data_IF_202079126119
#
_entry.id   IF_202079126119
#
_cell.length_a   1.000
_cell.length_b   1.000
_cell.length_c   1.000
_cell.angle_alpha   90.00
_cell.angle_beta   90.00
_cell.angle_gamma   90.00
#
_symmetry.space_group_name_H-M   'P 1'
#
loop_
_entity.id
_entity.type
_entity.pdbx_description
1 polymer ?
#
# COMPACT_ATOMS: atom_id res chain seq x y z
N UNK A 1 -8.92 46.59 -15.10
CA UNK A 1 -7.88 46.21 -16.22
C UNK A 1 -6.48 46.09 -15.09
N UNK A 2 -6.53 45.04 -14.08
CA UNK A 2 -5.15 44.70 -13.32
C UNK A 2 -4.84 43.17 -13.73
N UNK A 3 -3.68 43.34 -14.64
CA UNK A 3 -3.11 42.08 -15.02
C UNK A 3 -2.04 40.88 -13.64
N UNK A 4 -2.49 40.40 -13.75
CA UNK A 4 -2.23 39.37 -12.47
C UNK A 4 -1.02 38.81 -12.81
N UNK A 5 0.33 39.31 -12.62
CA UNK A 5 1.33 38.10 -13.57
C UNK A 5 1.67 37.12 -12.83
N UNK A 6 1.40 36.08 -13.61
CA UNK A 6 1.79 34.40 -13.25
C UNK A 6 3.79 34.08 -13.40
N UNK A 7 4.04 33.87 -12.17
CA UNK A 7 5.17 33.87 -11.84
C UNK A 7 5.29 32.00 -12.41
N UNK A 8 6.43 32.03 -13.45
CA UNK A 8 6.92 30.46 -13.56
C UNK A 8 7.28 30.05 -12.72
N UNK A 9 6.98 28.40 -12.25
CA UNK A 9 7.80 27.83 -11.21
C UNK A 9 8.42 27.07 -12.31
N UNK A 10 10.11 27.27 -11.77
CA UNK A 10 11.15 26.52 -12.47
C UNK A 10 11.28 25.42 -11.90
N UNK A 11 11.10 24.69 -13.66
CA UNK A 11 10.82 23.07 -14.02
C UNK A 11 12.71 23.16 -13.45
N UNK A 12 13.16 22.47 -12.72
CA UNK A 12 14.90 21.70 -12.71
C UNK A 12 14.32 20.32 -12.70
N UNK A 13 14.34 19.99 -13.93
CA UNK A 13 14.87 18.80 -14.54
C UNK A 13 16.32 18.46 -14.83
N UNK A 14 16.76 17.26 -13.69
CA UNK A 14 17.76 16.95 -14.21
C UNK A 14 17.62 15.14 -13.96
N UNK A 15 17.45 14.84 -14.92
CA UNK A 15 17.61 13.33 -15.18
C UNK A 15 18.85 12.83 -14.53
N UNK A 16 19.02 11.89 -14.15
CA UNK A 16 20.17 10.54 -13.96
C UNK A 16 19.49 9.50 -13.88
N UNK A 17 19.34 8.58 -15.06
CA UNK A 17 19.36 7.35 -15.28
C UNK A 17 19.61 6.37 -14.44
N UNK A 18 19.28 5.60 -13.62
CA UNK A 18 19.57 3.74 -13.82
C UNK A 18 21.02 3.54 -13.50
N UNK A 19 20.39 3.11 -11.83
CA UNK A 19 21.68 1.63 -11.94
C UNK A 19 20.32 0.63 -11.08
N UNK A 20 20.77 -0.48 -11.79
CA UNK A 20 20.72 -1.95 -11.62
C UNK A 20 21.93 -1.78 -10.65
N UNK A 21 21.35 -1.80 -8.89
CA UNK A 21 22.68 -2.82 -8.49
C UNK A 21 22.60 -3.76 -8.16
N UNK A 22 22.63 -4.31 -8.75
CA UNK A 22 23.47 -5.69 -8.52
C UNK A 22 24.59 -5.40 -7.51
N UNK A 23 24.29 -5.95 -5.81
CA UNK A 23 24.82 -5.88 -4.72
C UNK A 23 25.83 -6.52 -4.39
N UNK A 24 27.18 -6.46 -5.29
CA UNK A 24 27.91 -7.46 -4.72
C UNK A 24 29.53 -6.03 -4.83
N UNK A 25 29.25 -5.84 -3.35
CA UNK A 25 30.60 -4.86 -2.96
C UNK A 25 30.48 -5.36 -1.10
N UNK A 26 31.95 -5.86 -0.88
CA UNK A 26 32.15 -5.90 0.30
C UNK A 26 32.75 -5.15 0.97
N UNK A 27 32.31 -4.30 1.68
CA UNK A 27 31.65 -3.15 2.82
C UNK A 27 32.84 -4.42 4.27
N UNK A 28 34.01 -3.95 4.42
CA UNK A 28 35.00 -4.65 5.33
C UNK A 28 34.35 -3.38 6.27
N UNK A 29 33.20 -3.85 7.50
CA UNK A 29 33.35 -3.18 8.89
C UNK A 29 33.85 -4.21 9.85
N UNK A 30 34.99 -3.90 10.42
CA UNK A 30 35.74 -3.93 12.03
C UNK A 30 34.92 -5.07 12.44
N UNK A 31 34.82 -6.17 12.75
CA UNK A 31 34.07 -7.06 13.82
C UNK A 31 34.21 -6.88 15.32
N UNK A 32 33.49 -6.19 15.99
CA UNK A 32 33.49 -6.41 17.27
C UNK A 32 32.39 -7.55 17.61
N UNK A 33 33.07 -8.75 18.10
CA UNK A 33 32.47 -10.13 18.30
C UNK A 33 31.29 -9.91 19.32
N UNK A 34 30.00 -9.91 18.93
CA UNK A 34 28.76 -10.27 20.48
C UNK A 34 28.11 -11.02 19.54
N UNK A 35 28.27 -12.45 20.14
CA UNK A 35 27.46 -13.40 19.72
C UNK A 35 25.68 -13.27 18.97
N UNK A 36 25.99 -14.17 17.75
CA UNK A 36 24.25 -15.02 17.90
C UNK A 36 23.25 -14.21 17.06
N UNK A 37 22.86 -14.34 15.86
CA UNK A 37 21.46 -14.18 15.25
C UNK A 37 21.87 -12.77 13.99
N UNK A 38 22.31 -12.97 12.93
CA UNK A 38 22.23 -12.09 11.86
C UNK A 38 21.20 -10.67 11.50
N UNK A 39 21.35 -9.98 13.16
CA UNK A 39 20.63 -9.22 12.58
C UNK A 39 20.35 -8.16 11.20
N UNK A 40 19.54 -8.41 10.41
CA UNK A 40 19.28 -7.99 9.01
C UNK A 40 19.18 -6.35 9.62
N UNK A 41 19.87 -5.64 8.40
CA UNK A 41 19.87 -4.00 8.49
C UNK A 41 18.22 -3.64 8.20
N UNK A 42 17.62 -3.47 9.27
CA UNK A 42 16.40 -2.93 9.22
C UNK A 42 16.19 -0.97 8.45
N UNK A 43 15.73 -1.17 7.97
CA UNK A 43 15.48 0.02 7.35
C UNK A 43 14.21 0.86 8.05
N UNK A 44 14.16 1.94 9.02
CA UNK A 44 12.90 2.35 9.28
C UNK A 44 12.33 3.76 8.46
N UNK A 45 10.84 3.41 8.20
CA UNK A 45 9.92 3.93 8.03
C UNK A 45 9.77 5.14 8.64
N UNK A 46 8.99 6.24 8.44
CA UNK A 46 8.22 7.32 8.92
C UNK A 46 7.57 8.02 8.57
N UNK A 47 7.23 7.81 7.12
CA UNK A 47 5.76 8.60 6.43
C UNK A 47 5.92 8.13 4.80
N UNK A 48 5.19 8.65 4.55
CA UNK A 48 5.22 8.64 2.88
C UNK A 48 3.86 8.00 2.78
N UNK A 49 3.15 7.57 1.62
CA UNK A 49 1.68 6.88 1.46
C UNK A 49 1.81 5.55 0.27
N UNK A 50 1.02 4.56 0.37
CA UNK A 50 0.49 3.52 -0.02
C UNK A 50 -0.73 4.19 -1.30
N UNK A 51 -0.39 4.14 -2.46
CA UNK A 51 -1.61 3.86 -3.65
C UNK A 51 -1.85 2.58 -3.79
N UNK A 52 -3.18 2.74 -3.92
CA UNK A 52 -3.99 1.43 -4.37
C UNK A 52 -4.60 2.10 -5.49
N UNK A 53 -4.65 1.64 -6.80
CA UNK A 53 -5.16 1.58 -8.04
C UNK A 53 -6.31 0.50 -7.91
N UNK A 54 -7.31 0.62 -8.22
CA UNK A 54 -8.93 -0.05 -8.05
C UNK A 54 -8.52 -1.31 -9.23
N UNK A 55 -8.33 -2.31 -9.52
CA UNK A 55 -8.90 -3.03 -10.83
C UNK A 55 -10.15 -2.65 -11.43
N UNK A 56 -10.15 -2.28 -12.64
CA UNK A 56 -11.42 -1.87 -13.34
C UNK A 56 -12.23 -2.78 -13.64
N UNK A 57 -12.48 -3.75 -13.58
CA UNK A 57 -13.00 -5.32 -13.70
C UNK A 57 -13.98 -5.32 -12.17
N UNK A 58 -13.27 -5.01 -11.34
CA UNK A 58 -13.66 -4.98 -9.93
C UNK A 58 -14.43 -4.10 -9.71
N UNK A 59 -13.94 -2.70 -9.86
CA UNK A 59 -14.64 -1.59 -9.74
C UNK A 59 -16.00 -1.22 -10.57
N UNK A 60 -15.88 -1.62 -11.81
CA UNK A 60 -17.35 -1.98 -12.43
C UNK A 60 -18.36 -3.06 -12.05
N UNK A 61 -17.84 -4.45 -11.49
CA UNK A 61 -18.62 -5.19 -10.44
C UNK A 61 -19.24 -4.72 -9.23
N UNK A 62 -18.38 -3.86 -8.67
CA UNK A 62 -18.95 -3.46 -7.36
C UNK A 62 -20.01 -2.13 -7.78
N UNK A 63 -19.94 -2.04 -8.71
CA UNK A 63 -20.68 -0.55 -8.90
C UNK A 63 -22.02 -0.95 -9.36
N UNK A 64 -21.73 -1.88 -10.39
CA UNK A 64 -23.20 -2.80 -10.96
C UNK A 64 -23.82 -3.48 -10.15
N UNK A 65 -23.06 -4.09 -8.61
CA UNK A 65 -24.14 -5.02 -7.47
C UNK A 65 -24.01 -3.57 -6.67
N UNK A 66 -23.95 -2.42 -7.27
CA UNK A 66 -24.79 -0.71 -5.92
C UNK A 66 -23.82 -0.77 -4.79
N UNK A 67 -22.74 -1.31 -4.81
CA UNK A 67 -21.20 -0.76 -3.54
C UNK A 67 -20.91 0.71 -4.38
N UNK A 68 -20.77 1.26 -3.14
CA UNK A 68 -20.45 2.25 -2.67
C UNK A 68 -18.72 2.25 -1.61
N UNK A 69 -17.63 2.43 -2.87
CA UNK A 69 -16.51 2.75 -1.45
C UNK A 69 -15.85 4.00 -1.38
N UNK A 70 -15.92 3.94 -0.41
CA UNK A 70 -15.30 5.32 0.68
C UNK A 70 -14.01 5.40 0.96
N UNK A 71 -13.09 6.40 1.24
CA UNK A 71 -12.28 6.66 2.15
C UNK A 71 -12.76 6.96 3.78
N UNK A 72 -12.01 6.06 4.52
CA UNK A 72 -12.19 6.41 5.88
C UNK A 72 -10.60 7.56 6.32
N UNK A 73 -11.40 8.38 6.36
CA UNK A 73 -10.02 9.46 7.20
C UNK A 73 -8.54 8.69 7.54
N UNK A 74 -7.63 9.40 7.71
CA UNK A 74 -7.18 10.61 6.41
C UNK A 74 -6.64 9.89 4.86
N UNK A 75 -6.81 8.74 4.66
CA UNK A 75 -7.04 7.95 3.25
C UNK A 75 -7.64 8.96 2.28
N UNK A 76 -7.41 9.38 1.30
CA UNK A 76 -7.91 10.17 0.20
C UNK A 76 -8.23 9.19 -1.03
N UNK A 77 -9.33 9.67 -1.84
CA UNK A 77 -9.24 9.01 -2.55
C UNK A 77 -9.14 10.02 -4.42
N UNK A 78 -8.33 9.35 -5.15
CA UNK A 78 -8.48 10.12 -6.57
C UNK A 78 -9.32 9.29 -8.03
N UNK A 79 -9.38 10.55 -8.95
CA UNK A 79 -10.07 9.58 -10.16
C UNK A 79 -9.37 10.08 -11.40
N UNK A 80 -8.76 9.69 -12.24
CA UNK A 80 -8.50 9.93 -13.17
C UNK A 80 -9.25 10.62 -14.16
N UNK A 81 -8.57 11.15 -15.29
CA UNK A 81 -9.94 11.02 -16.46
C UNK A 81 -10.40 9.76 -17.15
N UNK A 82 -8.97 8.85 -17.04
CA UNK A 82 -9.26 7.56 -17.70
C UNK A 82 -10.76 7.22 -16.83
N UNK A 83 -11.30 7.21 -16.21
CA UNK A 83 -12.10 6.58 -14.94
C UNK A 83 -11.27 5.65 -14.11
N UNK A 84 -9.64 5.82 -14.18
CA UNK A 84 -9.24 4.79 -12.99
C UNK A 84 -9.15 5.68 -11.58
N UNK A 85 -9.00 4.84 -10.67
CA UNK A 85 -9.27 4.90 -9.06
C UNK A 85 -8.20 4.89 -8.68
N UNK A 86 -7.54 5.76 -7.76
CA UNK A 86 -6.68 5.65 -6.81
C UNK A 86 -6.66 5.65 -5.62
N UNK A 87 -6.59 4.65 -4.66
CA UNK A 87 -6.86 5.15 -3.14
C UNK A 87 -5.88 5.75 -2.60
N UNK A 88 -5.24 6.72 -1.76
CA UNK A 88 -3.84 6.94 -0.53
C UNK A 88 -3.84 6.46 0.26
N UNK A 89 -3.19 6.39 1.20
CA UNK A 89 -2.93 5.41 2.02
C UNK A 89 -1.84 6.49 3.15
N UNK A 90 -2.12 7.15 3.70
CA UNK A 90 -0.92 7.49 4.52
C UNK A 90 -0.23 6.36 5.51
N UNK A 91 1.16 6.11 5.39
CA UNK A 91 1.95 5.53 6.24
C UNK A 91 2.20 6.22 7.34
N UNK A 92 2.38 5.19 8.42
CA UNK A 92 2.01 5.71 10.06
C UNK A 92 3.95 5.41 10.26
N UNK A 93 4.37 4.32 10.07
CA UNK A 93 5.58 3.63 10.24
C UNK A 93 5.75 2.84 9.29
N UNK A 94 6.88 2.20 9.49
CA UNK A 94 7.47 0.88 9.14
C UNK A 94 8.44 0.74 9.40
N UNK A 95 8.94 -0.81 9.10
CA UNK A 95 10.45 -1.09 9.28
C UNK A 95 10.63 -2.36 8.03
N UNK A 96 11.63 -2.27 7.28
CA UNK A 96 12.01 -3.32 6.23
C UNK A 96 13.17 -3.92 6.28
N UNK A 97 13.62 -4.85 5.78
CA UNK A 97 14.99 -5.34 6.20
C UNK A 97 15.56 -5.12 4.77
N UNK A 98 16.44 -4.14 4.89
CA UNK A 98 17.15 -4.18 3.50
C UNK A 98 17.85 -5.00 2.61
N UNK A 99 17.97 -6.36 3.07
CA UNK A 99 18.55 -7.64 2.44
C UNK A 99 17.04 -7.83 1.69
N UNK A 100 16.01 -7.91 1.61
CA UNK A 100 15.33 -8.67 1.29
C UNK A 100 13.21 -8.22 1.07
N UNK A 101 13.53 -6.92 1.73
CA UNK A 101 12.38 -6.10 1.95
C UNK A 101 11.41 -6.82 3.33
N UNK A 102 11.71 -7.99 3.43
CA UNK A 102 10.93 -8.52 4.63
C UNK A 102 10.39 -7.63 6.05
N UNK A 103 9.16 -6.97 6.47
CA UNK A 103 8.94 -6.31 7.44
C UNK A 103 7.59 -6.40 7.38
N UNK A 104 7.09 -4.84 8.25
CA UNK A 104 5.79 -4.28 8.44
C UNK A 104 5.88 -2.80 7.77
N UNK A 105 4.82 -2.57 7.16
CA UNK A 105 4.52 -1.12 6.87
C UNK A 105 2.72 -1.01 7.19
N UNK A 106 2.84 0.22 8.13
CA UNK A 106 1.51 0.51 9.12
C UNK A 106 0.80 2.01 8.56
N UNK A 107 -0.35 1.66 7.96
CA UNK A 107 -1.36 3.09 7.60
C UNK A 107 -2.24 3.76 8.61
N UNK A 108 -2.58 4.20 8.24
CA UNK A 108 -3.91 5.08 8.86
C UNK A 108 -5.01 5.16 8.15
N UNK A 109 -6.13 5.77 8.34
CA UNK A 109 -7.15 5.58 7.49
C UNK A 109 -8.06 4.55 7.27
N UNK A 110 -8.27 4.38 6.24
CA UNK A 110 -9.35 3.16 6.05
C UNK A 110 -10.21 3.21 5.08
N UNK A 111 -10.78 2.08 4.35
CA UNK A 111 -12.27 2.36 3.36
C UNK A 111 -13.70 1.89 4.46
N UNK A 112 -14.67 2.53 3.89
CA UNK A 112 -15.78 1.86 3.96
C UNK A 112 -16.65 1.50 2.64
N UNK A 113 -17.03 0.18 2.40
CA UNK A 113 -17.81 -0.37 1.54
C UNK A 113 -18.78 -0.56 1.91
N UNK A 114 -20.23 -0.09 1.02
CA UNK A 114 -21.30 0.19 1.60
C UNK A 114 -22.47 -0.23 0.58
N UNK A 115 -23.82 -0.85 0.72
CA UNK A 115 -24.47 -1.42 0.05
C UNK A 115 -25.96 -1.53 0.66
N UNK A 116 -27.06 -1.00 0.23
CA UNK A 116 -28.28 -0.84 0.75
C UNK A 116 -28.48 -0.76 1.95
N UNK A 117 -28.04 0.70 2.55
CA UNK A 117 -28.05 0.81 4.05
C UNK A 117 -26.72 -0.15 4.77
N UNK A 118 -26.06 -1.13 4.66
CA UNK A 118 -25.29 -1.74 5.16
C UNK A 118 -23.93 -1.43 4.73
N UNK A 119 -23.05 -0.68 6.21
CA UNK A 119 -21.44 -0.36 5.59
C UNK A 119 -20.66 -1.06 6.42
N UNK A 120 -19.67 -1.75 5.75
CA UNK A 120 -18.59 -2.80 6.49
C UNK A 120 -17.39 -1.17 6.00
N UNK A 121 -16.76 -1.14 7.23
CA UNK A 121 -15.46 -0.08 7.48
C UNK A 121 -14.23 -0.90 7.64
N UNK A 122 -13.06 -0.78 7.05
CA UNK A 122 -12.02 -1.61 7.72
C UNK A 122 -11.04 -0.18 7.46
N UNK A 123 -9.61 -0.42 8.48
CA UNK A 123 -9.20 0.58 8.83
C UNK A 123 -7.71 0.07 9.16
N UNK A 124 -6.67 1.33 9.24
CA UNK A 124 -5.07 0.79 9.74
C UNK A 124 -4.64 -0.09 9.40
N UNK A 125 -4.48 -0.24 8.06
CA UNK A 125 -3.84 -1.60 7.05
C UNK A 125 -2.93 -1.69 7.29
N UNK A 126 -2.12 -2.82 7.97
CA UNK A 126 -0.63 -3.25 7.94
C UNK A 126 -0.68 -4.55 7.00
N UNK A 127 0.71 -3.83 6.29
CA UNK A 127 1.15 -4.71 4.78
C UNK A 127 2.46 -5.60 5.75
N UNK A 128 2.40 -7.06 5.46
CA UNK A 128 3.46 -7.65 6.28
C UNK A 128 3.94 -8.32 4.88
N UNK A 129 5.06 -8.12 4.03
CA UNK A 129 6.09 -8.62 3.17
C UNK A 129 6.34 -9.79 3.91
N UNK A 130 6.62 -10.17 4.32
CA UNK A 130 7.13 -11.69 4.56
C UNK A 130 6.14 -12.22 5.16
N UNK A 131 4.76 -12.35 5.43
CA UNK A 131 3.86 -13.36 5.47
C UNK A 131 3.30 -12.80 3.46
N UNK A 132 3.48 -12.15 3.30
CA UNK A 132 2.42 -11.84 1.82
C UNK A 132 1.20 -11.34 1.65
N UNK A 133 1.02 -10.58 3.29
CA UNK A 133 -0.29 -10.27 3.35
C UNK A 133 -0.59 -9.06 3.76
N UNK A 134 -1.77 -7.94 3.91
CA UNK A 134 -2.44 -7.36 4.24
C UNK A 134 -3.21 -7.08 5.17
N UNK A 135 -3.31 -6.92 6.40
CA UNK A 135 -4.47 -6.91 7.48
C UNK A 135 -4.96 -5.48 7.76
N UNK A 136 -5.85 -5.94 8.38
CA UNK A 136 -6.82 -4.86 8.69
C UNK A 136 -7.82 -4.96 10.00
N UNK A 137 -8.04 -3.61 10.69
CA UNK A 137 -8.92 -3.40 11.82
C UNK A 137 -10.09 -3.35 10.96
N UNK A 138 -11.32 -4.02 11.79
CA UNK A 138 -12.75 -3.56 11.18
C UNK A 138 -13.42 -3.00 12.23
N UNK A 139 -14.10 -1.97 11.49
CA UNK A 139 -14.46 -0.56 12.48
C UNK A 139 -15.83 -1.30 13.64
N UNK A 140 -15.27 -0.83 14.54
CA UNK A 140 -16.40 -1.53 15.61
C UNK A 140 -16.31 -2.67 16.26
N UNK A 141 -14.85 -3.38 15.77
CA UNK A 141 -14.91 -4.43 16.24
C UNK A 141 -13.14 -4.04 16.60
N UNK A 142 -12.82 -5.30 17.14
CA UNK A 142 -11.64 -5.14 17.82
C UNK A 142 -10.26 -6.19 17.01
N UNK A 143 -11.01 -6.95 15.84
CA UNK A 143 -10.57 -7.85 15.04
C UNK A 143 -9.99 -7.33 14.13
N UNK A 144 -8.57 -7.85 13.63
CA UNK A 144 -8.19 -7.33 12.87
C UNK A 144 -7.31 -8.76 11.83
N UNK A 145 -8.41 -8.95 10.62
CA UNK A 145 -8.59 -9.88 9.80
C UNK A 145 -7.45 -9.35 9.10
N UNK A 146 -6.75 -10.67 8.06
CA UNK A 146 -6.31 -10.79 6.62
C UNK A 146 -7.11 -10.61 5.86
N UNK A 147 -7.15 -9.40 5.06
CA UNK A 147 -8.12 -8.59 4.27
C UNK A 147 -7.36 -8.94 2.95
N UNK A 148 -6.20 -8.93 1.78
CA UNK A 148 -5.67 -8.89 0.98
C UNK A 148 -4.20 -9.83 1.23
N UNK A 149 -4.20 -10.82 0.34
CA UNK A 149 -3.23 -11.63 -0.51
C UNK A 149 -1.98 -10.29 -1.21
N UNK A 150 -0.83 -10.39 -0.63
CA UNK A 150 -0.17 -9.25 -2.16
C UNK A 150 0.96 -10.36 -2.69
N UNK A 151 0.62 -10.34 -3.78
CA UNK A 151 1.74 -10.75 -4.47
C UNK A 151 2.96 -9.45 -5.03
N UNK A 152 3.57 -10.51 -4.87
CA UNK A 152 5.65 -9.71 -4.84
C UNK A 152 6.17 -10.24 -5.58
N UNK A 153 5.74 -11.06 -6.47
CA UNK A 153 6.39 -11.53 -7.56
C UNK A 153 6.93 -10.55 -8.85
N UNK A 154 6.46 -9.68 -9.17
CA UNK A 154 6.58 -8.41 -10.07
C UNK A 154 7.33 -7.25 -9.16
N UNK A 155 7.39 -7.23 -7.75
CA UNK A 155 7.96 -6.15 -7.19
C UNK A 155 8.88 -5.19 -7.65
N UNK A 156 9.59 -4.07 -8.01
CA UNK A 156 10.25 -3.33 -8.52
C UNK A 156 10.64 -2.24 -7.44
N UNK A 157 11.08 -2.37 -6.95
CA UNK A 157 12.26 -1.82 -5.69
C UNK A 157 13.35 -0.81 -6.00
N UNK A 158 13.15 0.77 -5.78
CA UNK A 158 14.42 1.91 -5.90
C UNK A 158 14.50 2.45 -4.73
N UNK A 159 15.62 2.30 -4.09
CA UNK A 159 15.97 3.28 -2.77
C UNK A 159 16.77 4.17 -2.81
N UNK A 160 16.46 5.61 -2.25
CA UNK A 160 17.44 6.42 -2.44
C UNK A 160 17.95 6.46 -0.90
N UNK A 161 18.64 7.73 -1.15
CA UNK A 161 18.95 8.29 0.65
C UNK A 161 18.39 8.59 1.41
N UNK A 162 16.46 9.23 1.06
CA UNK A 162 15.42 9.40 1.97
C UNK A 162 14.57 9.00 1.63
N UNK A 163 14.33 8.29 0.45
CA UNK A 163 13.22 7.42 0.47
C UNK A 163 13.07 5.82 -0.69
N UNK A 164 11.71 5.12 -0.04
CA UNK A 164 12.08 4.24 -1.05
C UNK A 164 10.49 4.17 -1.68
N UNK A 165 10.38 3.73 -3.08
CA UNK A 165 9.50 3.17 -4.05
C UNK A 165 9.51 1.88 -3.73
N UNK A 166 8.34 1.09 -3.86
CA UNK A 166 7.94 -0.50 -3.84
C UNK A 166 6.78 -0.22 -5.00
N UNK A 167 6.99 -0.96 -6.21
CA UNK A 167 5.92 -0.78 -7.21
C UNK A 167 5.28 -1.74 -7.85
N UNK A 168 4.12 -2.82 -8.71
CA UNK A 168 3.85 -3.50 -8.86
C UNK A 168 3.17 -4.57 -8.24
N UNK A 169 3.25 -4.06 -6.78
CA UNK A 169 1.79 -5.50 -5.52
C UNK A 169 0.85 -5.36 -5.65
N UNK A 170 0.48 -6.48 -7.07
CA UNK A 170 -0.41 -7.33 -6.61
C UNK A 170 -1.69 -6.88 -5.62
N UNK A 171 -2.90 -7.00 -5.71
CA UNK A 171 -3.04 -7.46 -4.26
C UNK A 171 -4.91 -7.79 -4.45
N UNK A 172 -4.97 -9.16 -3.85
CA UNK A 172 -6.43 -9.87 -4.04
C UNK A 172 -6.87 -10.33 -2.79
N UNK A 173 -8.36 -10.50 -3.05
CA UNK A 173 -8.77 -10.85 -1.48
C UNK A 173 -8.88 -11.78 -1.09
N UNK A 174 -8.43 -12.52 0.45
CA UNK A 174 -8.33 -13.29 1.19
C UNK A 174 -9.70 -14.58 1.24
N UNK A 175 -9.56 -15.26 1.21
CA UNK A 175 -10.93 -16.27 1.59
C UNK A 175 -11.55 -15.80 2.72
N UNK A 176 -10.97 -15.38 4.09
CA UNK A 176 -11.75 -15.01 4.99
C UNK A 176 -12.53 -13.64 4.91
N UNK A 177 -11.83 -12.85 3.88
CA UNK A 177 -12.46 -11.58 3.73
C UNK A 177 -13.45 -11.60 3.08
N UNK A 178 -13.17 -12.16 1.80
CA UNK A 178 -14.61 -12.50 0.72
C UNK A 178 -15.56 -13.16 1.98
N UNK A 179 -15.43 -14.12 2.87
CA UNK A 179 -16.63 -14.95 3.41
C UNK A 179 -17.34 -13.66 4.73
N UNK A 180 -16.44 -12.93 4.98
CA UNK A 180 -17.09 -12.06 5.89
C UNK A 180 -17.59 -10.89 5.17
N UNK A 181 -17.26 -10.24 4.35
CA UNK A 181 -18.37 -8.92 2.86
C UNK A 181 -19.31 -10.40 2.81
N UNK A 182 -19.25 -11.59 2.16
CA UNK A 182 -20.56 -12.05 1.25
C UNK A 182 -21.42 -12.23 2.86
N UNK A 183 -21.19 -12.84 3.98
CA UNK A 183 -22.24 -12.63 5.23
C UNK A 183 -22.64 -11.46 5.44
N UNK A 184 -21.54 -10.16 5.45
CA UNK A 184 -22.74 -8.88 5.79
C UNK A 184 -23.05 -8.38 5.35
N UNK A 185 -23.25 -8.29 3.59
CA UNK A 185 -24.12 -7.79 2.49
C UNK A 185 -25.31 -8.81 1.90
N UNK A 186 -24.74 -10.18 2.69
CA UNK A 186 -26.20 -11.23 2.39
C UNK A 186 -25.91 -11.39 0.54
N UNK A 187 -24.51 -11.41 0.22
CA UNK A 187 -24.14 -11.49 -1.19
C UNK A 187 -23.43 -13.16 -1.56
N UNK A 188 -23.31 -13.40 -2.91
CA UNK A 188 -21.94 -14.21 -2.68
C UNK A 188 -20.72 -13.64 -4.23
N UNK A 189 -21.38 -12.24 -4.01
CA UNK A 189 -20.13 -11.30 -5.10
C UNK A 189 -18.68 -11.62 -4.68
N UNK A 190 -18.35 -11.89 -3.52
CA UNK A 190 -17.02 -11.77 -3.05
C UNK A 190 -16.47 -13.50 -3.24
N UNK A 191 -15.31 -13.40 -3.53
CA UNK A 191 -14.35 -14.95 -3.78
C UNK A 191 -13.23 -14.47 -3.30
N UNK A 192 -12.37 -15.78 -2.74
CA UNK A 192 -11.12 -15.38 -2.98
C UNK A 192 -10.31 -15.31 -3.98
N UNK A 193 -9.19 -14.54 -4.15
CA UNK A 193 -8.46 -14.32 -5.11
C UNK A 193 -9.16 -13.40 -6.30
N UNK A 194 -10.16 -12.65 -5.75
CA UNK A 194 -10.79 -11.21 -6.57
C UNK A 194 -9.61 -10.74 -6.58
N UNK A 195 -8.91 -10.18 -7.58
CA UNK A 195 -8.51 -8.79 -7.69
C UNK A 195 -8.74 -7.93 -7.30
N UNK A 196 -8.52 -6.82 -6.34
CA UNK A 196 -8.36 -5.69 -5.74
C UNK A 196 -8.11 -4.48 -6.86
N UNK A 197 -6.59 -5.03 -6.89
CA UNK A 197 -5.92 -3.92 -7.62
C UNK A 197 -4.65 -3.80 -7.41
N UNK A 198 -3.85 -3.24 -7.48
CA UNK A 198 -2.12 -2.74 -7.64
C UNK A 198 -1.67 -1.90 -6.92
N UNK A 199 -0.96 -2.12 -6.09
CA UNK A 199 0.10 -1.07 -5.08
C UNK A 199 0.93 -0.91 -5.51
N UNK A 200 1.18 0.30 -5.19
CA UNK A 200 2.24 1.22 -5.46
C UNK A 200 3.00 1.95 -3.64
N UNK A 201 4.01 1.73 -2.86
CA UNK A 201 4.53 1.98 -1.95
C UNK A 201 5.35 3.44 -2.16
N UNK A 202 5.18 4.47 -1.61
CA UNK A 202 6.41 5.88 -1.49
C UNK A 202 6.37 5.43 -0.28
N UNK A 203 7.54 5.04 0.43
CA UNK A 203 8.12 5.37 1.77
C UNK A 203 9.07 6.69 1.73
N UNK A 204 8.92 7.13 2.94
CA UNK A 204 10.06 8.08 3.23
C UNK A 204 10.90 7.27 4.44
N UNK A 205 11.77 7.40 4.46
CA UNK A 205 12.87 6.85 5.02
C UNK A 205 13.23 7.69 6.63
N UNK A 206 13.28 6.88 7.46
CA UNK A 206 14.27 7.89 8.79
C UNK A 206 15.65 7.84 8.75
N UNK A 207 16.24 9.31 9.37
CA UNK A 207 17.71 9.43 9.51
C UNK A 207 18.24 8.39 10.32
#
# INVERSE_FOLDING_TARGET
MNLLSLRPFGARLLGTVIAVIALAGAVTVAASAHGGGGDKEAVAIDGGATLLTVDAGTLEALSGAGFAVEPIEPAQVSQAASGEVTFAFPIAWGSLAASDLSGKIKHRGGLNLSMDGTTVGVKNFVIDTSAGVLTAKVVGSRDRIPLLNLDLTNLQAFVFDDSAVLRGVGATLTAEAATALNAAFETDLFTEGLTVGTADVFATLAD
#
